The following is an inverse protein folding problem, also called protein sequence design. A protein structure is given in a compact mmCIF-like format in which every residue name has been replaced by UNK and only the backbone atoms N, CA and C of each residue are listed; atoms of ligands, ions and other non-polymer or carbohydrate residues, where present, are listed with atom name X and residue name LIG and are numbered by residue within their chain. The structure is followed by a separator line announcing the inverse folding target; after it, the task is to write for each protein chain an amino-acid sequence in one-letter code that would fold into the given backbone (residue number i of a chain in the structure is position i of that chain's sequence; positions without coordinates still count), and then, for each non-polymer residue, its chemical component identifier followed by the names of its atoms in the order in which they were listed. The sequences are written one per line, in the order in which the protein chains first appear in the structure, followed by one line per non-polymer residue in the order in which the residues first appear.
data_IF_607270859843
#
_entry.id   IF_607270859843
#
_cell.length_a   1.000
_cell.length_b   1.000
_cell.length_c   1.000
_cell.angle_alpha   90.00
_cell.angle_beta   90.00
_cell.angle_gamma   90.00
#
_symmetry.space_group_name_H-M   'P 1'
#
loop_
_entity.id
_entity.type
_entity.pdbx_description
1 polymer ?
#
# COMPACT_ATOMS: atom_id res chain seq x y z
N UNK A 1 5.48 9.94 -8.81
CA UNK A 1 5.07 9.39 -7.57
C UNK A 1 5.15 7.99 -8.03
N UNK A 2 5.46 7.14 -7.10
CA UNK A 2 5.24 5.91 -6.91
C UNK A 2 3.97 5.40 -7.42
N UNK A 3 3.59 4.73 -8.67
CA UNK A 3 2.15 3.71 -8.99
C UNK A 3 2.38 2.40 -8.98
N UNK A 4 1.29 2.06 -8.43
CA UNK A 4 1.01 0.25 -8.32
C UNK A 4 0.54 -0.12 -9.50
N UNK A 5 0.88 -1.33 -10.24
CA UNK A 5 0.84 -1.80 -11.48
C UNK A 5 0.64 -3.42 -11.61
N UNK A 6 -0.27 -4.03 -12.07
CA UNK A 6 -0.23 -5.58 -12.06
C UNK A 6 0.89 -6.11 -13.43
N UNK A 7 1.00 -5.69 -14.24
CA UNK A 7 2.21 -5.76 -15.42
C UNK A 7 3.32 -6.13 -14.84
N UNK A 8 3.96 -7.13 -15.51
CA UNK A 8 5.00 -7.66 -14.78
C UNK A 8 6.26 -7.15 -14.77
N UNK A 9 7.11 -7.15 -13.48
CA UNK A 9 8.14 -6.43 -13.34
C UNK A 9 8.96 -6.68 -14.33
N UNK A 10 9.66 -5.54 -15.24
CA UNK A 10 10.28 -5.05 -15.80
C UNK A 10 11.65 -4.30 -15.67
N UNK A 11 12.81 -4.76 -15.26
CA UNK A 11 13.63 -3.65 -14.79
C UNK A 11 14.55 -2.67 -16.43
N UNK A 12 14.12 -3.26 -17.35
CA UNK A 12 14.85 -2.61 -18.57
C UNK A 12 13.99 -1.66 -19.18
N UNK A 13 12.20 -1.65 -18.92
CA UNK A 13 11.55 -0.67 -19.38
C UNK A 13 11.64 1.09 -18.72
N UNK A 14 10.85 1.67 -19.37
CA UNK A 14 11.05 2.88 -18.93
C UNK A 14 9.26 2.94 -18.76
N UNK A 15 8.82 3.11 -17.52
CA UNK A 15 9.72 3.75 -16.11
C UNK A 15 9.91 2.10 -16.00
N UNK A 16 11.33 1.60 -15.17
CA UNK A 16 11.23 0.58 -14.44
C UNK A 16 10.39 0.01 -13.60
N UNK A 17 9.93 -1.32 -13.60
CA UNK A 17 8.70 -1.87 -13.00
C UNK A 17 9.79 -3.19 -11.79
N UNK A 18 9.65 -2.44 -10.64
CA UNK A 18 10.17 -3.20 -9.45
C UNK A 18 8.96 -4.22 -9.03
N UNK A 19 8.93 -5.84 -8.66
CA UNK A 19 8.28 -6.80 -7.83
C UNK A 19 8.01 -6.02 -6.46
N UNK A 20 6.79 -6.18 -6.35
CA UNK A 20 6.59 -6.42 -4.69
C UNK A 20 5.62 -7.31 -4.16
N UNK A 21 5.66 -8.61 -5.22
CA UNK A 21 4.58 -9.38 -4.25
C UNK A 21 2.90 -9.33 -4.97
N UNK A 22 2.44 -10.65 -4.61
CA UNK A 22 1.45 -10.63 -4.89
C UNK A 22 0.91 -10.50 -6.19
N UNK A 23 1.96 -10.94 -7.42
CA UNK A 23 1.47 -10.29 -8.77
C UNK A 23 1.79 -8.54 -8.96
N UNK A 24 1.78 -7.74 -7.71
CA UNK A 24 1.71 -6.71 -8.24
C UNK A 24 3.57 -5.85 -8.25
N UNK A 25 3.73 -4.72 -9.24
CA UNK A 25 4.81 -4.10 -9.20
C UNK A 25 5.06 -2.59 -9.12
N UNK A 26 5.81 -1.55 -8.43
CA UNK A 26 5.79 -0.18 -8.90
C UNK A 26 6.30 -0.01 -9.52
N UNK A 27 6.21 0.91 -10.06
CA UNK A 27 6.60 1.77 -11.35
C UNK A 27 7.61 2.57 -10.54
N UNK A 28 8.92 3.07 -10.87
CA UNK A 28 9.81 4.20 -9.86
C UNK A 28 9.57 4.92 -11.28
N UNK A 29 9.80 6.40 -10.44
CA UNK A 29 9.46 7.39 -11.60
C UNK A 29 10.73 7.36 -12.41
N UNK A 30 10.79 7.91 -13.53
CA UNK A 30 11.83 7.95 -14.89
C UNK A 30 12.76 9.41 -14.29
N UNK A 31 14.17 9.66 -13.95
CA UNK A 31 14.51 10.14 -13.91
C UNK A 31 16.09 9.88 -13.66
N UNK A 32 17.18 11.14 -13.61
CA UNK A 32 18.53 10.46 -13.48
C UNK A 32 19.09 9.66 -11.97
N UNK A 33 19.92 9.03 -12.24
CA UNK A 33 20.68 8.29 -10.63
C UNK A 33 19.94 6.63 -10.83
N UNK A 34 20.44 5.92 -9.37
CA UNK A 34 20.07 4.90 -9.62
C UNK A 34 18.49 4.89 -9.16
N UNK A 35 17.90 3.80 -9.48
CA UNK A 35 16.48 3.39 -9.53
C UNK A 35 16.43 3.34 -7.87
N UNK A 36 17.21 2.63 -6.87
CA UNK A 36 16.90 2.73 -5.51
C UNK A 36 17.14 3.59 -4.66
N UNK A 37 17.81 4.67 -5.17
CA UNK A 37 17.32 6.31 -5.08
C UNK A 37 15.56 6.61 -5.52
N UNK A 38 16.10 6.77 -6.70
CA UNK A 38 14.28 7.25 -6.89
C UNK A 38 13.20 6.47 -6.82
N UNK A 39 13.76 5.28 -6.30
CA UNK A 39 12.67 4.56 -5.28
C UNK A 39 12.22 5.07 -4.25
N UNK A 40 13.45 5.35 -3.39
CA UNK A 40 12.96 5.51 -1.78
C UNK A 40 12.53 7.22 -2.14
N UNK A 41 12.96 8.30 -3.09
CA UNK A 41 12.62 9.31 -2.80
C UNK A 41 11.53 9.98 -3.03
N UNK A 42 10.81 8.49 -4.30
CA UNK A 42 8.87 8.46 -4.26
C UNK A 42 8.32 7.98 -2.87
N UNK A 43 9.13 7.22 -2.20
CA UNK A 43 8.43 6.89 -0.85
C UNK A 43 8.25 7.48 0.40
N UNK A 44 9.77 8.75 0.16
CA UNK A 44 9.69 10.22 1.35
C UNK A 44 9.09 11.32 0.80
N UNK A 45 8.47 11.61 -0.79
CA UNK A 45 7.39 12.23 -1.06
C UNK A 45 6.28 11.69 -0.55
N UNK A 46 5.22 10.41 -0.80
CA UNK A 46 4.72 9.84 -0.24
C UNK A 46 4.65 10.19 1.47
N UNK A 47 5.31 9.65 2.36
CA UNK A 47 5.48 9.91 3.78
C UNK A 47 5.90 11.42 3.93
N UNK A 48 5.76 12.26 3.47
CA UNK A 48 5.49 13.66 3.15
C UNK A 48 3.75 14.15 3.59
N UNK A 49 3.40 13.76 2.77
CA UNK A 49 2.35 13.83 2.09
C UNK A 49 1.35 13.52 3.41
N UNK A 50 1.64 12.09 3.68
CA UNK A 50 0.72 11.67 4.84
C UNK A 50 1.15 12.23 6.43
N UNK A 51 2.62 12.82 6.44
CA UNK A 51 2.56 13.37 7.82
C UNK A 51 2.10 15.09 7.65
N UNK A 52 1.83 15.63 6.39
CA UNK A 52 1.01 16.84 6.66
C UNK A 52 -0.40 16.02 6.68
N UNK A 53 -0.96 15.16 6.10
CA UNK A 53 -2.45 15.04 6.40
C UNK A 53 -2.42 14.73 7.64
N UNK A 54 -1.64 14.05 8.48
CA UNK A 54 -1.50 13.66 10.50
C UNK A 54 -1.59 15.30 10.56
N UNK A 55 -0.98 15.67 10.44
CA UNK A 55 -0.81 17.44 10.66
C UNK A 55 -2.14 18.23 11.03
N UNK A 56 -2.91 18.18 9.52
CA UNK A 56 -3.77 18.76 9.44
C UNK A 56 -5.42 18.32 9.68
N UNK A 57 -5.32 17.16 9.82
CA UNK A 57 -6.86 16.23 10.66
C UNK A 57 -6.51 15.93 11.46
N UNK A 58 -5.29 15.34 11.93
CA UNK A 58 -5.02 14.29 12.68
C UNK A 58 -4.68 12.59 12.73
N UNK A 59 -5.68 12.48 11.19
CA UNK A 59 -5.14 11.12 10.62
C UNK A 59 -4.74 11.08 8.75
N UNK A 60 -4.02 10.17 8.49
CA UNK A 60 -3.35 9.85 7.11
C UNK A 60 -4.58 8.93 6.48
N UNK A 61 -5.33 8.10 7.42
CA UNK A 61 -6.04 7.05 6.91
C UNK A 61 -7.02 7.32 7.04
N UNK A 62 -8.08 6.49 6.09
CA UNK A 62 -9.46 6.75 6.54
C UNK A 62 -10.06 5.79 6.55
N UNK A 63 -10.73 5.15 7.19
CA UNK A 63 -11.71 3.39 7.39
C UNK A 63 -12.95 3.87 7.68
N UNK A 64 -13.78 2.82 6.52
CA UNK A 64 -15.09 2.33 6.39
C UNK A 64 -15.49 0.65 6.32
N UNK A 65 -16.20 0.73 7.20
CA UNK A 65 -16.57 -0.40 7.28
C UNK A 65 -17.47 -1.32 6.45
N UNK A 66 -17.07 -2.17 6.09
CA UNK A 66 -18.05 -2.77 4.91
C UNK A 66 -18.55 -3.98 5.05
N UNK A 67 -17.79 -5.21 6.18
CA UNK A 67 -18.13 -6.10 7.18
C UNK A 67 -17.89 -6.32 8.38
N UNK A 68 -18.52 -7.19 9.59
CA UNK A 68 -18.80 -6.86 10.83
C UNK A 68 -17.00 -6.77 11.20
N UNK A 69 -16.18 -7.68 9.89
CA UNK A 69 -14.59 -7.87 10.78
C UNK A 69 -13.76 -6.78 9.22
N UNK A 70 -14.55 -6.17 8.31
CA UNK A 70 -13.98 -5.95 7.02
C UNK A 70 -14.22 -4.54 7.37
N UNK A 71 -13.06 -3.47 6.85
CA UNK A 71 -13.02 -2.20 6.03
C UNK A 71 -12.20 -1.97 5.34
N UNK A 72 -12.77 -1.31 4.66
CA UNK A 72 -12.03 0.00 3.27
C UNK A 72 -11.01 0.91 4.17
N UNK A 73 -9.91 0.84 3.07
CA UNK A 73 -9.20 1.67 3.51
C UNK A 73 -9.14 2.85 2.35
N UNK A 74 -8.89 3.82 2.71
CA UNK A 74 -8.10 4.86 2.14
C UNK A 74 -7.25 5.69 2.47
N UNK A 75 -6.47 6.43 1.78
CA UNK A 75 -5.67 7.97 2.28
C UNK A 75 -6.45 9.02 2.43
N UNK A 76 -6.70 9.56 3.43
CA UNK A 76 -7.21 10.78 3.27
C UNK A 76 -7.35 11.88 2.50
N UNK A 77 -6.22 11.82 1.58
CA UNK A 77 -6.38 12.57 0.14
C UNK A 77 -6.56 11.86 -0.99
N UNK A 78 -7.76 12.53 -1.23
CA UNK A 78 -8.24 11.95 -2.30
C UNK A 78 -7.36 11.59 -3.82
N UNK A 79 -6.39 12.70 -3.91
CA UNK A 79 -5.13 12.11 -4.61
C UNK A 79 -4.36 11.34 -4.64
N UNK A 80 -4.29 10.40 -3.65
CA UNK A 80 -3.24 9.92 -3.27
C UNK A 80 -3.67 8.04 -3.38
N UNK A 81 -3.77 7.44 -4.18
CA UNK A 81 -4.14 5.92 -4.06
C UNK A 81 -3.82 5.18 -2.68
N UNK A 82 -4.58 4.01 -1.51
CA UNK A 82 -4.25 3.54 -0.99
C UNK A 82 -3.01 3.32 -1.36
N UNK A 83 -2.89 2.15 -2.35
CA UNK A 83 -2.37 1.07 -2.94
C UNK A 83 -0.78 1.48 -3.13
N UNK A 84 -0.67 3.07 -3.02
CA UNK A 84 0.77 3.55 -3.33
C UNK A 84 1.68 2.96 -2.15
N UNK A 85 0.33 3.07 -0.76
CA UNK A 85 1.57 2.68 0.60
C UNK A 85 2.12 0.87 -0.10
N UNK A 86 1.45 0.39 -0.15
CA UNK A 86 2.39 -1.23 -0.54
C UNK A 86 3.46 -0.97 -1.72
N UNK A 87 3.94 0.23 -2.22
CA UNK A 87 4.83 0.40 -3.48
C UNK A 87 5.94 0.39 -2.56
N UNK A 88 6.65 0.37 -1.64
CA UNK A 88 7.17 0.81 -1.16
C UNK A 88 7.58 -0.15 0.71
N UNK A 89 8.57 -0.63 0.85
CA UNK A 89 8.22 -1.31 2.56
C UNK A 89 8.64 -0.63 3.77
N UNK A 90 9.07 0.63 3.38
CA UNK A 90 8.60 1.59 4.78
C UNK A 90 7.15 2.40 5.12
N UNK A 91 6.65 2.07 3.21
CA UNK A 91 5.27 2.66 3.66
C UNK A 91 4.05 1.23 3.79
N UNK A 92 4.77 0.08 3.24
CA UNK A 92 3.59 -1.23 3.80
C UNK A 92 3.61 -1.14 5.27
N UNK A 93 4.88 -0.93 5.58
CA UNK A 93 5.35 -1.14 7.22
C UNK A 93 4.05 -0.06 7.95
N UNK A 94 4.54 1.41 7.20
CA UNK A 94 2.93 2.64 7.95
C UNK A 94 1.85 1.81 7.86
N UNK A 95 1.66 1.58 6.45
CA UNK A 95 0.70 0.88 6.54
C UNK A 95 -0.27 -0.42 8.02
N UNK A 96 0.87 -1.23 7.47
CA UNK A 96 0.92 -2.73 8.61
C UNK A 96 0.39 -2.29 10.16
N UNK A 97 1.26 -0.98 10.74
CA UNK A 97 1.03 -0.50 11.70
C UNK A 97 0.06 -0.17 12.15
N UNK A 98 -0.66 1.10 11.10
CA UNK A 98 -1.77 1.48 11.31
C UNK A 98 -3.15 0.89 11.21
N UNK A 99 -3.22 -0.59 10.71
CA UNK A 99 -3.56 -1.32 10.65
C UNK A 99 -3.91 -2.48 11.96
N UNK A 100 -2.47 -2.67 12.39
CA UNK A 100 -2.44 -3.04 13.75
C UNK A 100 -2.85 -2.68 14.95
N UNK A 101 -2.70 -1.30 15.05
CA UNK A 101 -3.55 -0.94 15.79
C UNK A 101 -5.17 -0.64 15.77
N UNK A 102 -5.44 -0.38 14.58
CA UNK A 102 -7.15 -0.36 14.21
C UNK A 102 -7.75 -1.75 15.18
N UNK A 103 -7.30 -3.10 14.52
CA UNK A 103 -7.52 -4.06 14.89
C UNK A 103 -6.82 -5.12 16.44
N UNK A 104 -6.12 -4.27 16.75
CA UNK A 104 -5.62 -4.60 17.83
C UNK A 104 -4.74 -6.08 17.78
N UNK A 105 -4.10 -6.37 16.75
CA UNK A 105 -3.23 -7.61 16.06
C UNK A 105 -3.01 -7.47 14.59
N UNK A 106 -2.91 -8.63 14.28
CA UNK A 106 -2.11 -9.06 12.83
C UNK A 106 -3.28 -8.71 12.31
N UNK A 107 -2.87 -8.26 10.85
CA UNK A 107 -3.84 -7.57 9.95
C UNK A 107 -3.76 -8.59 8.45
N UNK A 108 -4.52 -8.89 7.79
CA UNK A 108 -4.81 -9.17 6.43
C UNK A 108 -4.93 -8.32 5.26
N UNK A 109 -5.07 -8.01 4.33
CA UNK A 109 -5.62 -7.02 3.07
C UNK A 109 -6.07 -8.19 2.18
N UNK A 110 -6.47 -7.67 1.21
CA UNK A 110 -7.28 -7.80 -0.06
C UNK A 110 -6.96 -6.35 -0.48
N UNK A 111 -7.05 -6.64 -2.06
CA UNK A 111 -6.92 -5.76 -3.73
C UNK A 111 -7.87 -6.14 -4.58
N UNK A 112 -8.44 -4.96 -5.12
CA UNK A 112 -9.11 -4.80 -6.01
C UNK A 112 -9.49 -3.74 -7.10
N UNK A 113 -9.02 -3.57 -7.80
CA UNK A 113 -9.13 -2.70 -8.78
C UNK A 113 -8.57 -1.17 -7.86
N UNK A 114 -7.71 -1.22 -7.20
CA UNK A 114 -6.85 -0.05 -6.85
C UNK A 114 -7.47 0.67 -4.97
N UNK A 115 -8.31 -0.66 -5.02
CA UNK A 115 -9.00 -0.48 -3.69
C UNK A 115 -8.61 -1.64 -2.46
N UNK A 116 -8.22 -0.99 -1.31
CA UNK A 116 -8.18 -1.92 -0.34
C UNK A 116 -8.20 -2.35 0.72
N UNK A 117 -8.70 -3.17 1.16
CA UNK A 117 -9.59 -4.05 2.26
C UNK A 117 -8.54 -4.90 3.52
N UNK A 118 -9.17 -4.01 4.66
CA UNK A 118 -8.16 -5.04 5.19
C UNK A 118 -9.56 -5.55 6.68
N UNK A 119 -8.45 -6.76 7.15
CA UNK A 119 -9.64 -7.65 8.07
C UNK A 119 -8.46 -7.81 9.34
N UNK A 120 -9.02 -8.23 10.71
CA UNK A 120 -8.12 -8.86 11.44
C UNK A 120 -7.54 -10.44 10.69
N UNK A 121 -6.60 -10.82 10.91
CA UNK A 121 -5.89 -11.93 10.74
C UNK A 121 -6.30 -13.15 11.27
N UNK A 122 -6.81 -13.27 11.83
CA UNK A 122 -7.76 -14.33 12.28
C UNK A 122 -9.19 -14.41 12.15
N UNK A 123 -9.64 -13.83 11.05
CA UNK A 123 -11.31 -13.17 10.15
C UNK A 123 -10.21 -13.46 8.90
N UNK A 124 -9.18 -13.71 8.67
CA UNK A 124 -8.60 -14.15 7.00
C UNK A 124 -9.59 -14.95 6.45
N UNK A 125 -9.48 -14.90 5.13
CA UNK A 125 -9.78 -16.22 4.05
C UNK A 125 -9.98 -15.33 2.87
N UNK A 126 -10.76 -16.61 1.77
CA UNK A 126 -10.56 -16.41 0.23
C UNK A 126 -11.98 -15.22 0.19
N UNK A 127 -11.83 -14.24 -0.91
CA UNK A 127 -12.94 -13.28 -1.25
C UNK A 127 -12.98 -13.28 -2.99
N UNK A 128 -14.16 -13.82 -3.15
CA UNK A 128 -14.29 -13.95 -4.58
C UNK A 128 -13.86 -12.41 -5.46
N UNK A 129 -13.11 -12.39 -6.53
CA UNK A 129 -12.58 -11.43 -7.28
C UNK A 129 -11.67 -10.21 -6.23
N UNK A 130 -11.07 -11.11 -5.56
CA UNK A 130 -9.83 -9.87 -4.84
C UNK A 130 -9.22 -10.28 -4.46
N UNK A 131 -7.65 -10.09 -4.73
CA UNK A 131 -6.40 -10.70 -4.27
C UNK A 131 -6.10 -10.68 -3.08
N UNK A 132 -6.20 -11.42 -2.35
CA UNK A 132 -5.87 -12.02 -0.72
C UNK A 132 -5.89 -13.09 -0.50
N UNK A 133 -6.01 -13.37 1.09
CA UNK A 133 -5.64 -12.45 1.93
C UNK A 133 -4.14 -12.51 1.66
N UNK A 134 -3.74 -11.05 1.90
CA UNK A 134 -2.18 -10.74 2.10
C UNK A 134 -1.38 -10.21 3.77
N UNK A 135 -0.92 -10.61 4.01
CA UNK A 135 -0.15 -10.85 5.46
C UNK A 135 0.87 -9.45 4.77
N UNK A 136 1.19 -8.31 5.64
CA UNK A 136 1.93 -7.43 5.26
C UNK A 136 3.09 -7.43 6.75
N UNK A 137 3.23 -8.36 7.36
CA UNK A 137 4.37 -8.68 7.86
C UNK A 137 5.02 -10.10 7.74
N UNK A 138 5.07 -10.89 6.31
CA UNK A 138 5.85 -11.56 5.59
C UNK A 138 6.45 -10.52 4.50
N UNK A 139 6.79 -9.62 4.37
CA UNK A 139 7.56 -8.65 3.79
C UNK A 139 6.85 -8.71 1.98
N UNK A 140 6.14 -7.45 1.76
CA UNK A 140 6.32 -7.06 0.33
C UNK A 140 7.52 -6.48 0.11
N UNK A 141 8.09 -7.06 -0.66
CA UNK A 141 9.65 -6.29 -1.04
C UNK A 141 9.41 -6.42 -2.95
#
# INVERSE_FOLDING_TARGET
MLTITSAHAECYSTPVRVPIGAGLAVEVPDGEGLISARWQAGADAVRQVLAELEARYGTSLQYRRVAPDCVEVRVADAALPVITLLGHPSLARQLNDSLQLLFGGAAAIYLRDGALRATPASSAGERAGWVGPLGLDTGFC
#
